data_IF_888912728726
#
_entry.id   IF_888912728726
#
_cell.length_a   1.000
_cell.length_b   1.000
_cell.length_c   1.000
_cell.angle_alpha   90.00
_cell.angle_beta   90.00
_cell.angle_gamma   90.00
#
_symmetry.space_group_name_H-M   'P 1'
#
loop_
_entity.id
_entity.type
_entity.pdbx_description
1 polymer ?
#
# COMPACT_ATOMS: atom_id res chain seq x y z
N UNK A 1 1.57 34.40 20.72
CA UNK A 1 0.89 34.28 19.66
C UNK A 1 1.64 33.68 18.77
N UNK A 2 3.40 33.22 18.53
CA UNK A 2 4.14 32.52 17.85
C UNK A 2 4.08 30.82 18.04
N UNK A 3 4.14 30.76 19.37
CA UNK A 3 3.83 29.38 19.84
C UNK A 3 2.62 28.79 19.50
N UNK A 4 1.52 29.20 19.60
CA UNK A 4 -0.10 28.71 19.28
C UNK A 4 0.00 28.21 18.32
N UNK A 5 0.67 29.01 17.17
CA UNK A 5 0.80 29.36 15.81
C UNK A 5 1.79 27.89 15.62
N UNK A 6 2.75 27.24 16.40
CA UNK A 6 4.00 26.27 16.28
C UNK A 6 3.38 25.01 16.39
N UNK A 7 2.66 25.31 17.53
CA UNK A 7 1.98 23.78 17.99
C UNK A 7 0.51 23.43 16.78
N UNK A 8 -0.28 24.22 16.55
CA UNK A 8 -1.28 24.17 15.92
C UNK A 8 -0.84 23.47 14.41
N UNK A 9 0.48 23.89 13.86
CA UNK A 9 0.92 23.61 12.62
C UNK A 9 1.51 22.19 12.64
N UNK A 10 2.84 21.46 14.20
CA UNK A 10 2.93 20.34 14.57
C UNK A 10 1.49 19.70 14.47
N UNK A 11 0.55 20.05 15.19
CA UNK A 11 -0.68 19.25 14.99
C UNK A 11 -1.19 18.42 13.72
N UNK A 12 -1.40 19.87 12.90
CA UNK A 12 -2.08 19.75 11.41
C UNK A 12 -1.26 18.93 10.74
N UNK A 13 0.52 18.67 10.88
CA UNK A 13 1.54 18.41 9.94
C UNK A 13 1.54 16.43 10.78
N UNK A 14 1.16 16.45 12.05
CA UNK A 14 1.21 15.19 13.02
C UNK A 14 -0.05 14.02 12.34
N UNK A 15 -1.01 14.86 12.09
CA UNK A 15 -2.48 14.49 11.70
C UNK A 15 -2.26 13.84 10.02
N UNK A 16 -1.17 14.72 8.74
CA UNK A 16 -1.67 14.35 7.83
C UNK A 16 -0.65 13.12 7.13
N UNK A 17 0.40 12.73 7.61
CA UNK A 17 1.10 11.49 7.59
C UNK A 17 0.24 10.06 8.22
N UNK A 18 -0.12 10.49 9.28
CA UNK A 18 -0.80 9.55 9.87
C UNK A 18 -2.35 9.25 9.71
N UNK A 19 -2.90 10.23 8.41
CA UNK A 19 -4.05 10.38 7.75
C UNK A 19 -4.42 9.08 7.22
N UNK A 20 -5.48 8.66 7.39
CA UNK A 20 -6.09 6.98 6.52
C UNK A 20 -6.30 7.34 4.83
N UNK A 21 -6.62 8.87 4.69
CA UNK A 21 -6.01 9.07 3.00
C UNK A 21 -4.56 9.35 2.63
N UNK A 22 -3.38 9.72 3.35
CA UNK A 22 -2.48 9.61 3.07
C UNK A 22 -1.65 7.86 3.26
N UNK A 23 -1.97 7.54 3.91
CA UNK A 23 -1.60 5.84 4.39
C UNK A 23 -2.68 5.19 3.15
N UNK A 24 -3.35 5.25 2.65
CA UNK A 24 -4.32 4.45 1.77
C UNK A 24 -3.60 5.06 0.46
N UNK A 25 -3.40 6.67 0.04
CA UNK A 25 -3.02 7.29 -1.51
C UNK A 25 -1.17 6.42 -1.49
N UNK A 26 -0.16 6.45 -0.51
CA UNK A 26 0.82 6.05 -0.11
C UNK A 26 1.63 4.61 -0.02
N UNK A 27 0.61 3.76 0.60
CA UNK A 27 1.08 2.78 1.09
C UNK A 27 0.02 1.73 0.42
N UNK A 28 -1.31 2.08 0.14
CA UNK A 28 -2.08 1.06 0.05
C UNK A 28 -2.46 0.93 -1.39
N UNK A 29 -2.54 2.15 -2.25
CA UNK A 29 -2.39 2.03 -3.77
C UNK A 29 -1.14 2.06 -4.61
N UNK A 30 0.16 1.75 -3.83
CA UNK A 30 1.23 1.30 -4.46
C UNK A 30 1.38 -0.49 -4.14
N UNK A 31 0.75 -0.81 -2.84
CA UNK A 31 0.45 -2.67 -3.24
C UNK A 31 -0.50 -2.70 -3.84
N UNK A 32 -1.60 -2.35 -4.24
CA UNK A 32 -2.76 -2.83 -5.31
C UNK A 32 -2.01 -2.40 -6.56
N UNK A 33 -1.20 -2.09 -6.52
CA UNK A 33 -0.35 -1.55 -7.93
C UNK A 33 1.26 -2.55 -8.01
N UNK A 34 1.66 -3.11 -7.35
CA UNK A 34 2.27 -4.43 -7.25
C UNK A 34 1.76 -5.62 -7.37
N UNK A 35 0.94 -6.08 -6.50
CA UNK A 35 -0.28 -7.15 -6.77
C UNK A 35 -0.81 -7.21 -8.24
N UNK A 36 -1.55 -5.82 -8.87
CA UNK A 36 -1.93 -6.17 -10.01
C UNK A 36 -1.20 -6.13 -11.54
N UNK A 37 0.43 -5.87 -11.23
CA UNK A 37 0.93 -5.69 -12.10
C UNK A 37 1.69 -7.36 -11.85
N UNK A 38 2.18 -8.00 -10.88
CA UNK A 38 2.61 -8.85 -10.89
C UNK A 38 1.36 -10.48 -11.52
N UNK A 39 0.22 -10.13 -11.11
CA UNK A 39 -0.70 -10.89 -11.42
C UNK A 39 -1.16 -10.67 -13.35
N UNK A 40 -0.69 -9.58 -13.84
CA UNK A 40 -0.44 -9.81 -15.17
C UNK A 40 0.50 -10.45 -15.75
N UNK A 41 1.66 -10.36 -14.99
CA UNK A 41 2.81 -10.86 -15.78
C UNK A 41 2.81 -12.23 -15.09
N UNK A 42 2.53 -12.62 -14.24
CA UNK A 42 1.78 -14.46 -14.34
C UNK A 42 0.72 -14.31 -15.21
N UNK A 43 -0.24 -14.16 -15.38
CA UNK A 43 -1.31 -14.74 -16.48
C UNK A 43 -0.87 -14.73 -18.04
N UNK A 44 0.21 -13.32 -18.26
CA UNK A 44 0.95 -13.40 -19.48
C UNK A 44 2.24 -14.54 -19.84
N UNK A 45 2.78 -14.73 -18.28
CA UNK A 45 3.90 -16.00 -18.51
C UNK A 45 3.23 -17.49 -18.21
N UNK A 46 1.95 -17.50 -17.86
CA UNK A 46 0.94 -18.79 -18.23
C UNK A 46 0.33 -18.75 -19.51
N UNK A 47 0.20 -18.10 -20.05
CA UNK A 47 -0.36 -18.25 -21.39
C UNK A 47 0.80 -18.25 -22.71
N UNK A 48 1.93 -17.61 -22.26
CA UNK A 48 2.79 -18.15 -22.97
C UNK A 48 2.90 -19.37 -22.97
N UNK A 49 3.95 -19.96 -22.02
CA UNK A 49 3.83 -21.33 -21.77
C UNK A 49 3.04 -22.35 -21.31
N UNK A 50 1.81 -22.25 -21.76
CA UNK A 50 0.49 -22.80 -21.64
C UNK A 50 0.27 -23.84 -20.34
N UNK A 51 0.81 -22.66 -19.55
CA UNK A 51 0.39 -23.39 -17.42
C UNK A 51 -0.99 -22.62 -17.34
N UNK A 52 -1.83 -23.53 -17.05
CA UNK A 52 -3.47 -22.66 -16.77
C UNK A 52 -3.25 -23.08 -15.39
N UNK A 53 -2.58 -23.40 -14.84
CA UNK A 53 -1.74 -23.21 -13.12
C UNK A 53 -1.45 -21.57 -12.73
N UNK A 54 -0.50 -21.27 -13.91
CA UNK A 54 0.11 -19.68 -13.48
C UNK A 54 -0.80 -18.67 -14.21
N UNK A 55 -1.20 -19.27 -15.33
CA UNK A 55 -2.36 -18.31 -15.28
C UNK A 55 -3.62 -18.24 -14.46
N UNK A 56 -4.15 -19.07 -13.82
CA UNK A 56 -5.23 -18.64 -12.88
C UNK A 56 -4.63 -18.28 -12.28
N UNK A 57 -3.61 -18.65 -11.20
CA UNK A 57 -2.58 -17.62 -10.05
C UNK A 57 -2.43 -16.35 -10.48
N UNK A 58 -2.55 -16.21 -11.54
CA UNK A 58 -2.12 -14.62 -12.29
C UNK A 58 -3.83 -14.15 -11.98
N UNK A 59 -4.55 -14.69 -12.48
CA UNK A 59 -6.10 -13.88 -12.07
C UNK A 59 -6.58 -13.75 -10.82
N UNK A 60 -6.25 -14.86 -10.38
CA UNK A 60 -6.63 -14.62 -8.60
C UNK A 60 -5.92 -13.01 -8.00
N UNK A 61 -4.80 -13.44 -7.86
CA UNK A 61 -3.78 -12.21 -7.86
C UNK A 61 -4.14 -10.98 -8.07
N UNK A 62 -4.97 -10.82 -9.70
CA UNK A 62 -5.58 -9.60 -10.28
C UNK A 62 -6.83 -8.93 -9.38
N UNK A 63 -7.40 -10.25 -9.28
CA UNK A 63 -8.84 -10.07 -8.37
C UNK A 63 -8.87 -9.54 -6.90
N UNK A 64 -7.61 -9.84 -6.59
CA UNK A 64 -6.79 -9.75 -5.27
C UNK A 64 -6.53 -8.36 -4.95
N UNK A 65 -5.66 -7.77 -5.89
CA UNK A 65 -5.37 -6.55 -6.28
C UNK A 65 -6.72 -5.40 -6.65
N UNK A 66 -7.69 -5.78 -7.41
CA UNK A 66 -8.64 -4.84 -7.62
C UNK A 66 -9.41 -4.72 -6.00
N UNK A 67 -9.52 -5.77 -5.19
CA UNK A 67 -10.55 -5.44 -4.35
C UNK A 67 -9.69 -4.55 -3.25
N UNK A 68 -8.53 -4.70 -3.07
CA UNK A 68 -7.78 -4.03 -2.63
C UNK A 68 -7.62 -2.91 -2.88
N UNK A 69 -7.42 -2.12 -3.53
CA UNK A 69 -7.35 -0.90 -4.97
C UNK A 69 -9.09 0.07 -4.51
N UNK A 70 -10.35 -1.03 -4.69
CA UNK A 70 -11.39 -0.44 -4.25
C UNK A 70 -11.54 -0.38 -2.78
N UNK A 71 -11.35 -0.74 -2.14
CA UNK A 71 -10.78 -0.67 -0.62
C UNK A 71 -10.33 0.38 0.19
N UNK A 72 -8.73 0.76 -0.56
CA UNK A 72 -8.17 1.89 -0.74
C UNK A 72 -8.96 2.88 -1.11
N UNK A 73 -9.68 3.04 -2.00
CA UNK A 73 -10.24 4.19 -2.95
C UNK A 73 -11.60 4.32 -2.12
N UNK A 74 -11.73 3.64 -1.33
CA UNK A 74 -13.24 3.84 -1.00
C UNK A 74 -13.25 4.51 0.55
N UNK A 75 -11.71 3.93 1.44
CA UNK A 75 -11.07 4.70 2.76
C UNK A 75 -10.77 6.34 2.06
N UNK A 76 -10.44 6.49 1.29
CA UNK A 76 -9.86 8.02 0.90
C UNK A 76 -11.44 8.80 1.07
N UNK A 77 -12.45 8.38 -0.05
CA UNK A 77 -13.45 9.00 0.45
C UNK A 77 -14.20 8.94 1.07
N UNK A 78 -14.53 8.75 2.10
CA UNK A 78 -14.94 8.40 3.47
C UNK A 78 -13.96 9.68 3.84
N UNK A 79 -12.99 9.31 4.16
CA UNK A 79 -11.46 10.37 5.25
C UNK A 79 -12.73 12.04 3.99
N UNK A 80 -12.19 11.90 3.02
CA UNK A 80 -13.16 13.08 2.53
C UNK A 80 -14.18 13.87 2.95
N UNK A 81 -15.23 13.08 3.14
CA UNK A 81 -16.70 12.91 3.60
C UNK A 81 -16.40 13.09 4.92
N UNK A 82 -14.99 13.45 5.47
CA UNK A 82 -15.58 13.33 7.14
C UNK A 82 -16.04 12.33 8.38
N UNK A 83 -16.12 11.14 7.36
CA UNK A 83 -16.39 9.85 8.19
C UNK A 83 -15.31 9.56 8.51
N UNK A 84 -15.63 8.22 9.86
CA UNK A 84 -15.11 7.18 9.85
C UNK A 84 -15.05 6.21 8.78
N UNK A 85 -14.18 5.85 8.47
CA UNK A 85 -14.06 4.76 7.41
C UNK A 85 -14.57 3.14 7.95
N UNK A 86 -15.21 2.50 8.26
CA UNK A 86 -15.61 1.15 8.64
C UNK A 86 -14.27 -0.14 7.81
N UNK A 87 -14.16 0.39 7.02
CA UNK A 87 -13.68 -0.44 5.79
C UNK A 87 -11.82 -0.73 6.35
N UNK A 88 -10.83 -1.88 6.28
CA UNK A 88 -9.78 -2.23 6.97
C UNK A 88 -8.54 -1.18 5.48
N UNK A 89 -7.62 -1.46 5.40
CA UNK A 89 -6.63 -0.93 3.88
C UNK A 89 -6.74 -2.33 2.70
N UNK A 90 -6.85 -3.50 3.16
CA UNK A 90 -6.76 -4.73 2.32
C UNK A 90 -7.81 -5.69 2.63
N UNK A 91 -8.62 -6.45 1.85
CA UNK A 91 -9.28 -7.26 2.15
C UNK A 91 -8.96 -8.76 2.80
N UNK A 92 -7.75 -8.59 3.29
CA UNK A 92 -7.32 -9.97 4.11
C UNK A 92 -7.02 -9.27 5.63
N UNK A 93 -6.89 -8.11 5.82
CA UNK A 93 -6.86 -7.08 7.61
C UNK A 93 -8.82 -6.96 7.25
N UNK A 94 -9.55 -6.99 6.45
CA UNK A 94 -10.85 -7.04 6.60
C UNK A 94 -11.52 -8.34 7.09
N UNK A 95 -10.58 -9.63 6.39
CA UNK A 95 -11.01 -10.34 6.89
C UNK A 95 -10.75 -11.04 8.59
N UNK A 96 -9.22 -10.35 8.82
CA UNK A 96 -8.89 -10.48 10.06
C UNK A 96 -9.98 -10.01 11.42
N UNK A 97 -10.88 -8.44 10.81
CA UNK A 97 -11.22 -8.05 11.33
C UNK A 97 -12.42 -9.06 12.08
N UNK A 98 -13.07 -10.14 11.61
CA UNK A 98 -13.83 -10.84 11.42
C UNK A 98 -13.23 -11.64 12.72
N UNK A 99 -12.49 -12.04 12.21
CA UNK A 99 -11.38 -12.57 13.68
C UNK A 99 -10.59 -12.25 14.79
N UNK A 100 -11.16 -10.95 14.48
CA UNK A 100 -10.89 -9.92 15.74
C UNK A 100 -9.26 -9.41 16.07
N UNK A 101 -8.34 -9.90 14.89
CA UNK A 101 -6.82 -9.76 14.75
C UNK A 101 -6.78 -9.07 13.22
N UNK A 102 -7.48 -7.83 13.54
CA UNK A 102 -7.10 -6.83 11.81
C UNK A 102 -5.57 -6.45 11.00
N UNK A 103 -4.92 -6.39 12.45
CA UNK A 103 -3.31 -6.28 12.43
C UNK A 103 -2.42 -6.89 11.86
N UNK A 104 -2.63 -8.51 12.23
CA UNK A 104 -1.86 -9.28 11.94
C UNK A 104 -1.71 -9.99 10.18
N UNK A 105 -3.43 -9.42 9.85
CA UNK A 105 -3.54 -9.95 8.68
C UNK A 105 -3.03 -9.04 8.18
N UNK A 106 -3.06 -7.89 8.16
CA UNK A 106 -2.74 -6.36 7.47
C UNK A 106 -0.94 -6.54 7.38
N UNK A 107 -0.19 -7.22 8.54
CA UNK A 107 1.12 -7.41 8.31
C UNK A 107 1.14 -8.43 7.26
N UNK A 108 0.51 -10.19 7.41
CA UNK A 108 0.38 -11.11 6.22
C UNK A 108 0.34 -10.30 5.09
N UNK A 109 -0.47 -9.39 4.73
CA UNK A 109 -0.68 -8.33 3.37
C UNK A 109 0.11 -8.09 2.91
N UNK A 110 1.06 -7.28 3.44
CA UNK A 110 2.11 -6.49 3.68
C UNK A 110 3.77 -7.23 3.31
N UNK A 111 3.54 -8.74 3.69
CA UNK A 111 4.43 -9.45 3.80
C UNK A 111 4.61 -9.81 2.22
N UNK A 112 3.44 -10.54 2.00
CA UNK A 112 2.60 -10.95 0.62
C UNK A 112 3.49 -9.85 -0.16
N UNK A 113 2.90 -8.65 -0.17
CA UNK A 113 3.33 -7.55 -1.03
C UNK A 113 4.52 -7.21 -1.37
N UNK A 114 5.41 -7.23 -0.24
CA UNK A 114 7.36 -7.12 -0.13
C UNK A 114 7.80 -8.06 -0.64
N UNK A 115 6.81 -9.61 -1.09
CA UNK A 115 7.62 -10.83 -1.40
C UNK A 115 7.40 -10.44 -2.88
N UNK A 116 6.18 -9.72 -3.28
CA UNK A 116 5.96 -10.09 -4.88
C UNK A 116 7.09 -8.91 -5.18
N UNK A 117 7.16 -7.83 -4.81
CA UNK A 117 7.90 -6.73 -5.18
C UNK A 117 9.44 -7.58 -5.26
N UNK A 118 9.73 -8.32 -4.57
CA UNK A 118 11.38 -8.93 -4.37
C UNK A 118 11.42 -9.91 -5.13
N UNK A 119 10.41 -10.66 -5.74
CA UNK A 119 10.32 -11.94 -6.55
C UNK A 119 10.93 -10.86 -8.24
N UNK A 120 9.65 -9.92 -7.95
CA UNK A 120 9.74 -9.22 -9.63
C UNK A 120 10.89 -8.48 -9.71
N UNK A 121 11.92 -8.00 -8.92
CA UNK A 121 13.25 -7.49 -8.92
C UNK A 121 13.93 -8.45 -9.05
N UNK A 122 14.01 -9.68 -8.70
CA UNK A 122 15.23 -10.64 -8.58
C UNK A 122 14.97 -11.16 -9.70
N UNK A 123 13.99 -12.13 -10.02
CA UNK A 123 13.75 -12.35 -11.19
C UNK A 123 13.92 -12.15 -12.62
N UNK A 124 14.08 -10.38 -12.68
CA UNK A 124 14.15 -9.93 -13.98
C UNK A 124 13.27 -9.78 -14.31
N UNK A 125 11.96 -9.83 -14.15
CA UNK A 125 10.32 -9.96 -14.78
C UNK A 125 9.81 -8.92 -15.00
N UNK A 126 10.38 -7.50 -13.83
CA UNK A 126 10.35 -6.14 -14.58
C UNK A 126 10.43 -5.64 -14.95
N UNK A 127 11.73 -6.35 -16.30
CA UNK A 127 12.14 -6.02 -17.77
C UNK A 127 10.84 -6.78 -19.17
N UNK A 128 9.62 -7.50 -18.41
CA UNK A 128 8.55 -8.02 -18.96
C UNK A 128 7.36 -7.17 -19.12
N UNK A 129 7.55 -6.04 -18.55
CA UNK A 129 6.53 -4.99 -18.19
C UNK A 129 6.43 -4.19 -19.65
N UNK A 130 5.26 -3.74 -19.67
CA UNK A 130 5.04 -2.74 -20.96
C UNK A 130 5.53 -1.13 -20.42
N UNK A 131 5.91 -0.35 -21.17
CA UNK A 131 6.62 1.01 -20.73
C UNK A 131 5.16 1.87 -20.15
N UNK A 132 3.97 0.92 -20.25
CA UNK A 132 3.12 1.76 -19.22
C UNK A 132 2.91 1.40 -18.17
N UNK A 133 3.57 -0.21 -18.09
CA UNK A 133 3.33 -0.93 -16.58
C UNK A 133 4.47 -0.53 -16.03
N UNK A 134 5.75 -0.14 -16.31
CA UNK A 134 7.20 -0.40 -15.91
C UNK A 134 6.92 1.29 -15.23
N UNK A 135 6.41 2.18 -16.13
CA UNK A 135 6.20 3.56 -15.25
C UNK A 135 5.27 3.51 -14.03
N UNK A 136 4.40 3.00 -13.98
CA UNK A 136 3.12 2.69 -12.93
C UNK A 136 3.75 1.94 -11.90
N UNK A 137 4.52 0.85 -11.98
CA UNK A 137 5.50 0.54 -11.52
C UNK A 137 6.56 1.43 -10.71
N UNK A 138 7.33 1.80 -10.81
CA UNK A 138 8.41 2.76 -10.74
C UNK A 138 7.85 4.22 -10.07
N UNK A 139 6.51 4.99 -10.51
CA UNK A 139 5.62 5.57 -9.79
C UNK A 139 5.58 5.07 -8.14
N UNK A 140 4.62 3.85 -8.57
CA UNK A 140 4.25 2.99 -7.08
C UNK A 140 5.57 3.01 -5.82
N UNK A 141 6.53 2.21 -7.05
CA UNK A 141 7.77 1.81 -5.73
C UNK A 141 8.50 3.45 -4.89
N UNK A 142 8.66 4.61 -6.11
CA UNK A 142 8.74 6.12 -5.37
C UNK A 142 7.68 6.30 -4.57
N UNK A 143 6.61 6.17 -4.47
CA UNK A 143 5.58 6.73 -4.03
C UNK A 143 5.57 6.04 -2.50
N UNK A 144 5.52 4.63 -2.48
CA UNK A 144 6.29 4.11 -1.21
C UNK A 144 6.70 4.05 -0.38
N UNK A 145 7.83 4.25 -1.07
CA UNK A 145 9.30 3.77 -0.27
C UNK A 145 9.69 5.33 0.20
N UNK A 146 9.25 6.26 -0.74
CA UNK A 146 9.81 7.92 -0.13
C UNK A 146 8.56 7.76 1.37
N UNK A 147 7.34 7.31 1.13
CA UNK A 147 6.17 7.90 2.24
C UNK A 147 6.80 7.31 3.36
N UNK A 148 7.20 5.73 3.13
CA UNK A 148 7.85 5.02 4.55
C UNK A 148 9.34 5.77 5.06
N UNK A 149 10.03 6.25 4.62
CA UNK A 149 11.23 6.41 4.47
C UNK A 149 10.73 7.96 5.59
N UNK A 150 9.49 8.68 5.06
CA UNK A 150 9.19 10.25 5.81
C UNK A 150 8.36 10.01 6.69
N UNK A 151 7.74 9.07 7.08
CA UNK A 151 7.21 8.09 8.26
C UNK A 151 8.04 8.24 9.41
N UNK A 152 8.91 7.17 9.01
CA UNK A 152 9.99 6.72 9.95
C UNK A 152 10.64 7.67 10.34
N UNK A 153 10.92 8.82 9.52
CA UNK A 153 11.90 10.02 10.36
C UNK A 153 10.73 10.79 10.90
N UNK A 154 9.63 11.11 10.80
CA UNK A 154 8.82 11.52 11.28
C UNK A 154 8.55 11.19 12.45
N UNK A 155 8.39 9.74 12.51
CA UNK A 155 8.37 9.08 13.69
C UNK A 155 9.69 9.05 14.90
N UNK A 156 10.72 9.18 14.40
CA UNK A 156 11.95 9.23 15.25
C UNK A 156 11.98 10.72 15.30
N UNK A 157 12.44 11.58 15.03
CA UNK A 157 12.31 13.32 14.93
C UNK A 157 11.01 13.18 16.58
N UNK A 158 9.76 12.48 16.42
CA UNK A 158 9.01 12.90 17.72
C UNK A 158 9.55 11.71 19.20
N UNK A 159 10.09 11.53 18.82
CA UNK A 159 10.60 9.95 19.81
C UNK A 159 11.47 11.11 20.59
N UNK A 160 12.66 11.72 20.08
CA UNK A 160 13.45 12.44 20.58
C UNK A 160 12.76 14.06 21.54
N UNK A 161 12.03 14.19 20.77
CA UNK A 161 11.31 15.36 21.29
C UNK A 161 10.05 15.15 22.55
N UNK A 162 9.68 13.88 22.58
CA UNK A 162 9.08 13.08 24.04
C UNK A 162 10.36 13.27 25.31
N UNK A 163 11.27 12.91 24.62
CA UNK A 163 12.22 12.73 26.20
C UNK A 163 12.76 13.98 26.49
N UNK A 164 13.33 14.88 25.41
CA UNK A 164 13.68 16.49 25.81
C UNK A 164 12.80 17.49 26.24
N UNK A 165 11.55 17.64 26.75
CA UNK A 165 10.33 17.92 27.07
C UNK A 165 9.89 17.28 28.81
#
# INVERSE_FOLDING_TARGET
>A
MAEKNKGAREAIEESFFTTPSFQALTIGLPFSAFKMLFGLLCWRAGGAQTSSILSVFGGLVMAWALIDLFMNLARIAFHLAGRASPIEYCIIAQTGRLIGRPRLFLAVDTLASFSIISIVLWSGWISSLRPLEARIWIAATILNLISVAFVNIWMELRRGWSMDG
#
